data_IF_734781414576
#
_entry.id   IF_734781414576
#
_cell.length_a   1.000
_cell.length_b   1.000
_cell.length_c   1.000
_cell.angle_alpha   90.00
_cell.angle_beta   90.00
_cell.angle_gamma   90.00
#
_symmetry.space_group_name_H-M   'P 1'
#
loop_
_entity.id
_entity.type
_entity.pdbx_description
1 polymer ?
#
# COMPACT_ATOMS: atom_id res chain seq x y z
N UNK A 1 7.44 -31.65 -22.44
CA UNK A 1 8.39 -32.07 -21.35
C UNK A 1 7.75 -30.80 -20.04
N UNK A 2 7.07 -30.93 -19.20
CA UNK A 2 6.83 -29.17 -18.61
C UNK A 2 8.08 -29.05 -17.98
N UNK A 3 8.68 -28.20 -18.10
CA UNK A 3 9.78 -27.12 -17.70
C UNK A 3 9.00 -27.00 -15.98
N UNK A 4 9.61 -27.72 -15.31
CA UNK A 4 9.31 -27.46 -13.66
C UNK A 4 9.70 -26.16 -13.21
N UNK A 5 8.88 -24.93 -12.96
CA UNK A 5 9.19 -23.83 -12.69
C UNK A 5 9.93 -24.04 -11.11
N UNK A 6 10.89 -23.47 -11.39
CA UNK A 6 12.09 -24.04 -9.96
C UNK A 6 11.93 -22.48 -9.48
N UNK A 7 11.02 -22.56 -8.32
CA UNK A 7 10.92 -21.18 -7.24
C UNK A 7 11.80 -21.05 -6.23
N UNK A 8 12.42 -21.31 -6.23
CA UNK A 8 13.60 -21.23 -5.73
C UNK A 8 15.25 -20.74 -6.07
N UNK A 9 15.98 -19.88 -6.28
CA UNK A 9 16.94 -19.27 -7.03
C UNK A 9 18.41 -20.50 -6.83
N UNK A 10 18.55 -20.53 -8.42
CA UNK A 10 19.36 -22.44 -8.68
C UNK A 10 20.72 -21.37 -8.46
N UNK A 11 21.35 -22.16 -7.19
CA UNK A 11 22.58 -22.48 -7.36
C UNK A 11 23.40 -23.22 -8.18
N UNK A 12 24.35 -23.26 -9.24
CA UNK A 12 24.96 -24.23 -9.24
C UNK A 12 26.22 -24.44 -9.26
N UNK A 13 26.87 -25.40 -8.66
CA UNK A 13 28.23 -25.51 -7.93
C UNK A 13 29.28 -25.77 -9.06
N UNK A 14 30.57 -24.69 -8.66
CA UNK A 14 31.22 -24.64 -9.88
C UNK A 14 30.88 -23.25 -10.97
N UNK A 15 29.88 -23.12 -11.47
CA UNK A 15 29.89 -22.34 -12.15
C UNK A 15 28.74 -21.23 -11.80
N UNK A 16 28.76 -20.54 -10.72
CA UNK A 16 27.81 -19.53 -10.47
C UNK A 16 27.72 -18.43 -11.18
N UNK A 17 25.99 -17.88 -11.31
CA UNK A 17 25.47 -16.63 -12.36
C UNK A 17 26.38 -15.60 -11.58
N UNK A 18 27.42 -14.69 -11.96
CA UNK A 18 28.02 -14.02 -11.27
C UNK A 18 27.21 -12.95 -11.37
N UNK A 19 26.21 -12.16 -12.77
CA UNK A 19 25.99 -11.24 -12.98
C UNK A 19 24.50 -11.13 -13.87
N UNK A 20 23.39 -9.93 -13.87
CA UNK A 20 22.64 -10.37 -14.47
C UNK A 20 21.92 -9.14 -14.67
N UNK A 21 22.02 -8.62 -16.06
CA UNK A 21 22.05 -7.28 -16.27
C UNK A 21 20.65 -7.19 -16.98
N UNK A 22 19.77 -8.13 -16.71
CA UNK A 22 18.25 -7.76 -17.46
C UNK A 22 17.84 -8.49 -16.33
N UNK A 23 17.14 -8.31 -15.25
CA UNK A 23 16.20 -9.56 -14.55
C UNK A 23 14.95 -9.85 -15.27
N UNK A 24 14.29 -10.41 -14.82
CA UNK A 24 13.03 -10.62 -14.83
C UNK A 24 11.66 -10.51 -13.82
N UNK A 25 12.21 -10.02 -12.57
CA UNK A 25 11.91 -9.95 -11.68
C UNK A 25 11.69 -8.33 -11.46
N UNK A 26 10.38 -8.33 -10.82
CA UNK A 26 9.71 -6.87 -10.79
C UNK A 26 9.39 -7.09 -9.49
N UNK A 27 9.84 -5.75 -8.93
CA UNK A 27 9.46 -5.31 -7.33
C UNK A 27 7.86 -4.36 -7.74
N UNK A 28 6.76 -5.08 -6.63
CA UNK A 28 5.74 -4.52 -6.92
C UNK A 28 5.54 -3.41 -5.64
N UNK A 29 5.57 -2.43 -5.24
CA UNK A 29 5.40 -1.75 -3.76
C UNK A 29 3.84 -1.88 -3.55
N UNK A 30 3.77 -1.62 -2.32
CA UNK A 30 2.55 -2.21 -1.93
C UNK A 30 2.09 -1.13 -0.71
N UNK A 31 1.01 -0.43 -0.63
CA UNK A 31 0.68 -0.02 0.70
C UNK A 31 0.05 -0.55 1.72
N UNK A 32 0.68 -1.07 2.96
CA UNK A 32 0.80 -1.64 4.35
C UNK A 32 -0.58 -1.33 4.75
N UNK A 33 -0.85 -2.87 5.12
CA UNK A 33 -2.29 -2.65 5.93
C UNK A 33 -1.70 -2.13 7.22
N UNK A 34 -1.26 -1.91 7.97
CA UNK A 34 -1.09 -1.84 9.25
C UNK A 34 0.41 -0.55 8.82
N UNK A 35 0.04 0.84 9.90
CA UNK A 35 0.63 1.48 10.09
C UNK A 35 2.18 0.89 10.26
N UNK A 36 3.53 1.58 9.20
CA UNK A 36 4.87 1.27 9.32
C UNK A 36 5.54 2.53 9.54
N UNK A 37 6.88 2.54 10.29
CA UNK A 37 7.75 3.60 10.23
C UNK A 37 8.05 4.17 8.43
N UNK A 38 8.35 5.78 8.22
CA UNK A 38 8.22 6.19 7.66
C UNK A 38 9.20 5.61 6.91
N UNK A 39 10.75 4.82 7.43
CA UNK A 39 11.84 4.41 6.79
C UNK A 39 11.61 3.11 6.32
N UNK A 40 10.46 2.10 5.92
CA UNK A 40 9.96 1.28 6.36
C UNK A 40 8.89 1.19 4.91
N UNK A 41 9.68 0.34 3.58
CA UNK A 41 8.73 0.02 2.56
C UNK A 41 8.27 -1.62 2.61
N UNK A 42 7.18 -1.56 1.91
CA UNK A 42 7.03 -3.02 1.91
C UNK A 42 6.35 -3.22 -0.05
N UNK A 43 7.31 -3.93 -0.23
CA UNK A 43 7.20 -5.18 -1.87
C UNK A 43 6.39 -6.23 -1.68
N UNK A 44 5.52 -6.58 -2.59
CA UNK A 44 5.29 -7.63 -3.04
C UNK A 44 6.62 -8.18 -3.99
N UNK A 45 7.07 -9.47 -4.23
CA UNK A 45 8.14 -9.66 -5.03
C UNK A 45 7.97 -11.21 -5.14
N UNK A 46 8.64 -11.70 -6.09
CA UNK A 46 8.73 -13.42 -6.53
C UNK A 46 8.91 -13.94 -5.73
N UNK A 47 8.65 -15.80 -5.54
CA UNK A 47 9.01 -16.58 -4.66
C UNK A 47 10.42 -17.23 -4.52
N UNK A 48 11.49 -16.67 -6.08
CA UNK A 48 12.41 -17.14 -6.28
C UNK A 48 13.87 -15.92 -5.42
N UNK A 49 12.94 -14.87 -5.48
CA UNK A 49 14.00 -13.60 -4.84
C UNK A 49 14.48 -13.67 -3.35
N UNK A 50 15.51 -13.39 -3.44
CA UNK A 50 16.47 -13.26 -1.94
C UNK A 50 16.31 -12.18 -1.09
N UNK A 51 16.83 -12.29 -0.04
CA UNK A 51 16.89 -10.88 0.64
C UNK A 51 18.00 -9.71 0.05
N UNK A 52 18.90 -10.56 -0.42
CA UNK A 52 20.43 -10.00 -1.41
C UNK A 52 19.89 -9.14 -2.47
N UNK A 53 19.09 -10.57 -3.19
CA UNK A 53 18.22 -9.83 -4.34
C UNK A 53 17.94 -8.34 -4.45
N UNK A 54 16.79 -8.30 -3.50
CA UNK A 54 15.89 -7.05 -3.09
C UNK A 54 16.66 -6.29 -3.12
N UNK A 55 17.81 -6.20 -2.19
CA UNK A 55 19.48 -5.17 -1.93
C UNK A 55 19.73 -4.80 -2.94
N UNK A 56 20.25 -5.55 -3.43
CA UNK A 56 21.04 -5.12 -4.70
C UNK A 56 20.23 -4.83 -6.21
N UNK A 57 18.52 -5.38 -6.20
CA UNK A 57 18.40 -4.66 -7.19
C UNK A 57 17.59 -3.09 -6.91
N UNK A 58 17.18 -2.87 -5.30
CA UNK A 58 17.05 -1.42 -4.73
C UNK A 58 18.33 -0.44 -5.33
N UNK A 59 19.90 -1.16 -4.46
CA UNK A 59 20.39 -0.39 -4.71
C UNK A 59 21.36 -0.13 -5.75
N UNK A 60 21.47 -0.92 -6.96
CA UNK A 60 21.84 -1.09 -8.17
C UNK A 60 21.21 -0.14 -9.20
N UNK A 61 20.08 -0.80 -9.01
CA UNK A 61 18.77 0.36 -10.22
C UNK A 61 18.43 1.36 -9.90
N UNK A 62 17.95 1.44 -8.53
CA UNK A 62 17.16 2.34 -8.08
C UNK A 62 18.25 3.49 -7.31
N UNK A 63 19.55 3.16 -6.94
CA UNK A 63 20.65 3.79 -6.53
C UNK A 63 19.94 4.43 -4.92
N UNK A 64 18.49 3.60 -4.40
CA UNK A 64 18.18 3.57 -2.83
C UNK A 64 19.16 2.82 -1.67
N UNK A 65 19.61 3.64 -0.58
CA UNK A 65 20.58 2.60 0.26
C UNK A 65 19.90 2.28 1.17
N UNK A 66 19.74 0.92 1.48
CA UNK A 66 18.88 0.05 2.19
C UNK A 66 19.94 -0.86 3.51
N UNK A 67 19.06 -0.60 4.97
CA UNK A 67 19.83 -0.73 5.74
C UNK A 67 19.58 -2.13 5.69
N UNK A 68 18.19 -2.83 5.74
CA UNK A 68 17.50 -4.04 6.23
C UNK A 68 16.60 -4.22 5.46
N UNK A 69 16.82 -6.00 5.04
CA UNK A 69 15.47 -6.78 4.20
C UNK A 69 14.90 -7.53 5.11
N UNK A 70 13.83 -7.88 5.17
CA UNK A 70 13.20 -8.69 5.86
C UNK A 70 12.13 -9.25 5.36
N UNK A 71 12.15 -10.95 4.56
CA UNK A 71 10.91 -11.57 4.21
C UNK A 71 10.13 -12.18 5.08
N UNK A 72 8.74 -12.33 4.05
CA UNK A 72 7.31 -13.34 4.62
C UNK A 72 7.05 -14.16 3.43
N UNK A 73 6.77 -15.00 3.69
CA UNK A 73 6.09 -16.29 2.10
C UNK A 73 4.47 -16.03 3.00
N UNK A 74 3.73 -15.40 1.97
CA UNK A 74 1.90 -15.56 2.52
C UNK A 74 1.55 -16.13 1.78
N UNK A 75 1.13 -17.28 2.49
CA UNK A 75 0.33 -18.28 1.92
C UNK A 75 -1.01 -17.68 1.15
N UNK A 76 -1.31 -18.08 0.18
CA UNK A 76 -2.47 -18.01 -0.69
C UNK A 76 -3.91 -18.51 -0.02
N UNK A 77 -4.71 -17.73 -0.55
CA UNK A 77 -6.32 -18.54 0.16
C UNK A 77 -6.88 -19.45 -0.46
N UNK A 78 -7.50 -20.53 0.23
CA UNK A 78 -8.12 -21.75 -0.46
C UNK A 78 -9.63 -21.30 -0.16
N UNK A 79 -9.84 -20.18 -0.23
CA UNK A 79 -11.35 -19.85 0.28
C UNK A 79 -12.18 -19.69 -0.83
N UNK A 80 -11.64 -19.37 -1.86
CA UNK A 80 -11.91 -19.18 -3.53
C UNK A 80 -12.35 -20.02 -3.97
N UNK A 81 -13.87 -20.43 -4.69
CA UNK A 81 -14.10 -21.14 -5.79
C UNK A 81 -14.38 -20.93 -6.90
N UNK A 82 -14.10 -22.01 -7.77
CA UNK A 82 -14.44 -21.37 -9.20
C UNK A 82 -15.89 -21.45 -9.90
N UNK A 83 -15.96 -21.69 -11.08
CA UNK A 83 -17.60 -21.82 -11.86
C UNK A 83 -17.96 -22.60 -11.73
N UNK A 84 -16.98 -24.26 -11.12
CA UNK A 84 -17.53 -25.24 -10.77
C UNK A 84 -17.71 -25.53 -9.51
N UNK A 85 -17.74 -24.44 -8.08
CA UNK A 85 -17.91 -24.95 -7.21
C UNK A 85 -16.90 -25.48 -6.42
N UNK A 86 -15.40 -25.95 -7.40
CA UNK A 86 -14.65 -26.46 -6.58
C UNK A 86 -13.25 -25.54 -5.80
N UNK A 87 -12.87 -25.83 -4.81
CA UNK A 87 -11.82 -24.92 -4.76
C UNK A 87 -10.61 -24.92 -5.03
N UNK A 88 -10.47 -23.38 -5.36
CA UNK A 88 -8.78 -23.13 -5.96
C UNK A 88 -7.86 -22.15 -4.90
N UNK A 89 -6.61 -22.59 -4.86
CA UNK A 89 -6.25 -22.39 -3.79
C UNK A 89 -4.99 -20.86 -4.57
N UNK A 90 -5.16 -19.87 -4.13
CA UNK A 90 -4.37 -18.33 -4.96
C UNK A 90 -3.12 -19.30 -4.82
N UNK A 91 -2.21 -18.46 -5.77
CA UNK A 91 -0.47 -18.78 -5.40
C UNK A 91 -0.28 -18.11 -4.22
N UNK A 92 0.82 -18.27 -3.84
CA UNK A 92 1.71 -17.74 -2.50
C UNK A 92 2.14 -16.97 -2.96
N UNK A 93 2.86 -15.92 -2.30
CA UNK A 93 3.69 -15.02 -2.64
C UNK A 93 4.28 -13.86 -1.55
N UNK A 94 5.61 -13.73 -2.36
CA UNK A 94 6.93 -13.14 -0.67
C UNK A 94 6.23 -11.79 -0.63
N UNK A 95 6.52 -11.71 0.87
CA UNK A 95 6.44 -9.57 0.97
C UNK A 95 7.94 -9.51 1.44
N UNK A 96 8.48 -8.24 1.00
CA UNK A 96 9.78 -7.77 1.25
C UNK A 96 9.21 -6.36 2.20
N UNK A 97 9.49 -6.57 3.26
CA UNK A 97 10.07 -5.10 4.32
C UNK A 97 11.03 -4.79 4.38
N UNK A 98 11.41 -3.35 3.70
CA UNK A 98 12.87 -3.02 3.11
C UNK A 98 12.49 -1.33 4.19
N UNK A 99 13.90 -1.90 4.94
CA UNK A 99 14.16 -0.58 5.89
C UNK A 99 15.10 0.14 5.28
N UNK A 100 14.87 1.67 4.59
CA UNK A 100 15.42 2.44 3.68
C UNK A 100 16.95 2.81 5.41
N UNK A 101 17.93 3.18 4.52
CA UNK A 101 19.06 3.54 5.27
C UNK A 101 19.50 5.13 4.86
N UNK A 102 20.61 5.76 5.79
CA UNK A 102 20.63 6.91 5.99
C UNK A 102 19.52 8.13 6.21
N UNK A 103 18.78 7.86 7.01
CA UNK A 103 17.33 8.71 7.31
C UNK A 103 16.68 9.09 6.75
N UNK A 104 16.71 8.21 4.72
CA UNK A 104 15.04 8.23 3.48
C UNK A 104 14.32 7.79 4.19
N UNK A 105 12.84 8.47 4.14
CA UNK A 105 11.91 8.25 4.32
C UNK A 105 10.88 7.71 3.01
N UNK A 106 10.14 7.45 2.89
CA UNK A 106 9.28 7.13 1.89
C UNK A 106 7.66 7.11 2.25
N UNK A 107 6.86 8.38 1.42
CA UNK A 107 5.61 8.80 1.65
C UNK A 107 4.95 8.44 0.51
N UNK A 108 3.69 7.88 0.21
CA UNK A 108 3.09 7.68 -1.12
C UNK A 108 2.97 8.67 -1.90
N UNK A 109 3.08 8.93 -2.67
CA UNK A 109 2.44 10.10 -3.21
C UNK A 109 0.99 9.88 -3.44
N UNK A 110 0.33 10.71 -3.79
CA UNK A 110 -0.86 11.07 -4.09
C UNK A 110 -1.64 11.58 -5.22
N UNK A 111 -2.02 10.17 -5.87
CA UNK A 111 -1.63 10.42 -7.09
C UNK A 111 -2.95 10.91 -7.99
N UNK A 112 -4.24 11.06 -7.09
CA UNK A 112 -5.57 11.77 -7.40
C UNK A 112 -5.78 12.21 -5.73
N UNK A 113 -5.32 13.85 -5.91
CA UNK A 113 -5.41 14.62 -5.05
C UNK A 113 -7.07 14.91 -5.97
N UNK A 114 -7.66 14.69 -4.64
CA UNK A 114 -9.10 15.61 -4.12
C UNK A 114 -9.14 17.08 -4.63
N UNK A 115 -9.73 17.27 -6.25
CA UNK A 115 -9.26 18.56 -6.54
C UNK A 115 -10.68 19.28 -5.57
N UNK A 116 -10.65 20.17 -4.29
CA UNK A 116 -11.57 20.70 -3.86
C UNK A 116 -11.76 21.88 -4.64
N UNK A 117 -13.15 21.26 -5.81
CA UNK A 117 -13.39 22.31 -7.06
C UNK A 117 -14.09 23.25 -5.75
N UNK A 118 -13.44 24.62 -5.60
CA UNK A 118 -14.19 25.25 -4.50
C UNK A 118 -15.21 25.80 -5.61
N UNK A 119 -16.44 25.29 -4.93
CA UNK A 119 -17.87 25.67 -5.93
C UNK A 119 -17.67 27.78 -6.06
N UNK A 120 -18.06 27.70 -7.86
CA UNK A 120 -18.10 29.33 -8.10
C UNK A 120 -18.68 29.52 -6.89
N UNK A 121 -18.40 31.12 -7.32
CA UNK A 121 -19.13 32.13 -6.29
C UNK A 121 -20.89 31.97 -7.18
N UNK A 122 -21.51 31.99 -6.55
CA UNK A 122 -23.06 31.88 -6.69
C UNK A 122 -23.20 30.86 -7.22
N UNK A 123 -22.89 29.32 -7.27
CA UNK A 123 -23.44 28.24 -7.80
C UNK A 123 -24.00 27.54 -6.77
N UNK A 124 -24.95 27.04 -7.36
CA UNK A 124 -26.17 25.88 -6.14
C UNK A 124 -25.27 25.61 -5.02
N UNK A 125 -24.51 24.52 -5.81
CA UNK A 125 -23.81 24.00 -4.37
C UNK A 125 -23.01 24.96 -3.18
N UNK A 126 -22.59 26.32 -3.29
CA UNK A 126 -21.97 27.11 -2.21
C UNK A 126 -23.47 27.25 -1.93
N UNK A 127 -24.62 27.95 -2.34
CA UNK A 127 -25.85 27.66 -1.57
C UNK A 127 -26.34 27.26 -0.67
N UNK A 128 -26.07 25.48 -1.32
CA UNK A 128 -26.91 24.40 -0.67
C UNK A 128 -25.65 24.36 0.63
N UNK A 129 -24.17 24.36 0.81
CA UNK A 129 -23.34 24.44 1.89
C UNK A 129 -23.61 25.76 2.91
N UNK A 130 -23.58 26.64 2.61
CA UNK A 130 -23.90 27.84 3.13
C UNK A 130 -25.27 27.45 3.79
N UNK A 131 -26.19 26.81 3.07
CA UNK A 131 -27.42 26.40 4.15
C UNK A 131 -27.42 25.05 5.32
N UNK A 132 -26.39 24.65 4.31
CA UNK A 132 -26.01 23.35 5.77
C UNK A 132 -24.82 23.70 7.04
N UNK A 133 -24.14 24.76 6.77
CA UNK A 133 -23.63 25.43 7.40
C UNK A 133 -23.84 25.93 8.45
N UNK A 134 -25.34 27.10 8.00
CA UNK A 134 -26.93 28.03 8.63
C UNK A 134 -27.47 26.61 9.75
N UNK A 135 -28.22 25.64 9.11
CA UNK A 135 -28.44 24.73 9.60
C UNK A 135 -27.48 24.14 10.95
N UNK A 136 -26.26 23.53 10.89
CA UNK A 136 -25.27 23.22 11.95
C UNK A 136 -25.02 24.64 13.12
N UNK A 137 -25.63 25.72 12.57
CA UNK A 137 -24.86 26.70 13.77
C UNK A 137 -26.19 26.76 14.58
N UNK A 138 -27.23 27.09 13.47
CA UNK A 138 -28.47 26.78 14.63
C UNK A 138 -28.95 25.59 15.36
N UNK A 139 -28.28 24.52 15.10
CA UNK A 139 -28.23 23.17 15.73
C UNK A 139 -27.11 22.93 16.88
N UNK A 140 -26.47 23.63 17.01
CA UNK A 140 -25.57 23.61 18.05
C UNK A 140 -26.06 23.86 19.44
N UNK A 141 -26.85 23.49 20.40
CA UNK A 141 -26.55 23.70 21.67
C UNK A 141 -26.18 24.77 22.31
N UNK A 142 -26.95 25.45 23.05
CA UNK A 142 -26.31 26.69 23.63
C UNK A 142 -25.85 25.86 24.61
N UNK A 143 -24.81 26.21 25.25
CA UNK A 143 -23.15 25.16 26.39
C UNK A 143 -24.02 25.78 27.71
N UNK A 144 -24.52 27.36 27.73
CA UNK A 144 -25.57 27.38 29.21
C UNK A 144 -27.10 26.85 29.42
N UNK A 145 -27.55 25.94 28.09
CA UNK A 145 -29.13 25.65 28.46
C UNK A 145 -28.50 23.93 28.67
N UNK A 146 -27.63 23.39 28.89
CA UNK A 146 -27.60 22.10 29.29
C UNK A 146 -28.16 21.21 28.76
N UNK A 147 -28.09 20.78 27.20
CA UNK A 147 -28.32 20.17 26.29
C UNK A 147 -30.03 20.29 25.96
N UNK A 148 -30.38 21.26 26.45
CA UNK A 148 -32.64 21.48 26.18
C UNK A 148 -32.16 22.08 25.26
N UNK A 149 -32.91 21.58 23.97
CA UNK A 149 -33.21 22.01 22.45
C UNK A 149 -34.34 23.15 22.14
N UNK A 150 -33.72 23.79 21.57
CA UNK A 150 -34.56 25.71 21.56
C UNK A 150 -36.21 25.24 20.74
N UNK A 151 -36.71 23.66 20.99
CA UNK A 151 -37.90 23.19 20.08
C UNK A 151 -38.58 23.48 21.40
N UNK A 152 -38.85 23.77 22.62
CA UNK A 152 -39.57 24.24 23.53
C UNK A 152 -39.77 25.78 23.89
N UNK A 153 -38.94 26.37 23.58
CA UNK A 153 -39.31 27.70 22.55
C UNK A 153 -39.20 28.66 24.49
N UNK A 154 -38.69 28.10 25.28
CA UNK A 154 -38.04 29.12 26.21
C UNK A 154 -36.69 29.69 26.26
#
# INVERSE_FOLDING_TARGET
MATRRLIYPIYQLGNPQLRIFRPNWALTLVRPGREQPKDTVQFRVPMEMTKCDVRNYLEKIYNVPVAAVRTRIQFGSNKKRNHLNQKVKEPDYKVAYVQLAQGQTFTFPDIFPEKKLEPAEGSMEEMQEKFMEDEKQRQKPDPRRGGVTEWFGL
#
